data_IF_728740965080
#
_entry.id   IF_728740965080
#
_cell.length_a   1.000
_cell.length_b   1.000
_cell.length_c   1.000
_cell.angle_alpha   90.00
_cell.angle_beta   90.00
_cell.angle_gamma   90.00
#
_symmetry.space_group_name_H-M   'P 1'
#
loop_
_entity.id
_entity.type
_entity.pdbx_description
1 polymer ?
#
# COMPACT_ATOMS: atom_id res chain seq x y z
N UNK A 1 4.64 13.17 11.92
CA UNK A 1 2.99 12.55 11.23
C UNK A 1 1.63 12.26 12.42
N UNK A 2 2.17 11.92 13.20
CA UNK A 2 1.11 12.04 14.48
C UNK A 2 0.33 12.79 14.78
N UNK A 3 0.62 14.10 14.81
CA UNK A 3 0.22 15.27 15.32
C UNK A 3 -0.63 15.94 14.20
N UNK A 4 -0.13 15.20 13.11
CA UNK A 4 -0.90 15.97 11.93
C UNK A 4 -2.21 14.96 11.64
N UNK A 5 -2.20 13.68 12.12
CA UNK A 5 -3.33 12.56 12.16
C UNK A 5 -4.27 13.24 13.27
N UNK A 6 -3.71 13.66 14.84
CA UNK A 6 -4.90 13.37 15.84
C UNK A 6 -5.40 14.88 15.28
N UNK A 7 -4.65 16.60 14.04
CA UNK A 7 -5.74 17.48 14.07
C UNK A 7 -6.34 17.15 12.98
N UNK A 8 -6.45 16.37 12.14
CA UNK A 8 -7.31 15.79 11.36
C UNK A 8 -8.45 14.69 11.97
N UNK A 9 -8.56 14.64 12.76
CA UNK A 9 -9.39 13.24 13.69
C UNK A 9 -9.04 11.65 12.88
N UNK A 10 -7.94 11.92 12.43
CA UNK A 10 -7.77 10.17 11.84
C UNK A 10 -7.11 8.95 12.80
N UNK A 11 -7.87 8.16 12.52
CA UNK A 11 -7.64 6.75 13.63
C UNK A 11 -6.50 6.52 13.72
N UNK A 12 -5.67 5.65 14.10
CA UNK A 12 -4.20 5.00 14.33
C UNK A 12 -4.53 3.64 14.20
N UNK A 13 -3.85 3.34 13.63
CA UNK A 13 -3.80 1.71 13.28
C UNK A 13 -2.65 1.56 14.64
N UNK A 14 -2.29 0.08 14.87
CA UNK A 14 -1.31 0.13 16.17
C UNK A 14 0.22 0.20 15.50
N UNK A 15 0.08 -0.50 14.43
CA UNK A 15 1.73 -0.03 13.44
C UNK A 15 1.56 1.22 13.01
N UNK A 16 0.78 2.02 12.99
CA UNK A 16 1.17 3.93 12.53
C UNK A 16 1.39 3.99 14.10
N UNK A 17 1.09 3.88 15.05
CA UNK A 17 1.85 3.91 16.55
C UNK A 17 3.10 3.91 17.23
N UNK A 18 3.07 2.51 16.31
CA UNK A 18 4.80 1.91 16.39
C UNK A 18 5.75 2.56 15.07
N UNK A 19 5.09 2.52 14.51
CA UNK A 19 5.97 3.37 12.88
C UNK A 19 5.20 4.25 12.75
N UNK A 20 5.33 5.76 12.91
CA UNK A 20 4.29 6.62 12.76
C UNK A 20 4.79 7.26 11.01
N UNK A 21 6.01 6.08 9.96
CA UNK A 21 6.08 6.80 9.14
C UNK A 21 5.07 6.24 8.04
N UNK A 22 4.29 5.08 8.98
CA UNK A 22 2.86 4.21 7.94
C UNK A 22 2.47 5.67 7.31
N UNK A 23 2.00 6.25 8.16
CA UNK A 23 1.06 7.25 8.20
C UNK A 23 1.43 8.47 7.00
N UNK A 24 2.28 8.36 6.29
CA UNK A 24 2.31 9.39 4.81
C UNK A 24 1.42 8.73 3.80
N UNK A 25 0.89 7.78 3.73
CA UNK A 25 0.22 7.31 2.79
C UNK A 25 -1.07 7.82 2.81
N UNK A 26 -1.92 7.79 4.02
CA UNK A 26 -2.97 8.33 4.61
C UNK A 26 -2.84 10.05 4.77
N UNK A 27 -1.84 10.63 5.20
CA UNK A 27 -1.26 12.02 4.93
C UNK A 27 -1.13 12.29 3.38
N UNK A 28 -0.70 12.01 2.74
CA UNK A 28 -0.32 12.16 1.08
C UNK A 28 -2.10 12.35 0.47
N UNK A 29 -2.79 11.52 0.90
CA UNK A 29 -3.98 11.84 0.44
C UNK A 29 -4.14 13.49 0.88
N UNK A 30 -4.34 13.64 2.12
CA UNK A 30 -4.81 14.84 2.69
C UNK A 30 -4.10 15.98 2.05
N UNK A 31 -2.60 15.66 1.78
CA UNK A 31 -1.73 16.95 1.05
C UNK A 31 -2.27 17.00 -0.33
N UNK A 32 -2.48 15.13 -0.96
CA UNK A 32 -3.38 15.97 -2.53
C UNK A 32 -4.51 16.62 -2.47
N UNK A 33 -5.46 16.17 -1.96
CA UNK A 33 -6.64 16.98 -1.85
C UNK A 33 -6.67 18.37 -1.27
N UNK A 34 -6.32 19.27 0.05
CA UNK A 34 -6.06 20.05 0.27
C UNK A 34 -5.54 20.89 -0.47
N UNK A 35 -3.69 20.79 -0.90
CA UNK A 35 -2.48 21.30 -1.87
C UNK A 35 -2.40 21.19 -3.09
N UNK A 36 -2.97 20.05 -4.32
CA UNK A 36 -2.80 19.90 -5.44
C UNK A 36 -4.32 20.03 -5.83
N UNK A 37 -5.55 19.91 -5.00
CA UNK A 37 -7.24 20.15 -6.05
C UNK A 37 -6.91 19.13 -6.62
N UNK A 38 -6.46 17.94 -6.10
CA UNK A 38 -7.14 16.60 -6.61
C UNK A 38 -8.45 16.45 -5.84
N UNK A 39 -9.60 16.12 -6.14
CA UNK A 39 -11.02 15.54 -6.14
C UNK A 39 -11.02 14.22 -6.95
N UNK A 40 -10.32 13.67 -7.24
CA UNK A 40 -11.07 12.11 -8.18
C UNK A 40 -10.74 11.45 -7.53
N UNK A 41 -11.89 10.52 -6.42
CA UNK A 41 -11.93 9.78 -5.89
C UNK A 41 -10.92 8.56 -6.14
N UNK A 42 -10.71 8.03 -7.03
CA UNK A 42 -10.21 7.04 -7.73
C UNK A 42 -8.54 7.25 -7.24
N UNK A 43 -7.78 8.48 -7.72
CA UNK A 43 -6.91 8.83 -7.74
C UNK A 43 -6.48 9.12 -5.81
N UNK A 44 -7.26 9.82 -5.12
CA UNK A 44 -6.78 9.63 -4.06
C UNK A 44 -6.93 8.12 -3.07
N UNK A 45 -8.04 7.63 -3.58
CA UNK A 45 -7.91 6.25 -2.84
C UNK A 45 -6.89 5.15 -3.13
N UNK A 46 -6.15 5.43 -4.29
CA UNK A 46 -4.90 4.81 -5.10
C UNK A 46 -3.93 5.45 -3.52
N UNK A 47 -3.74 6.83 -3.39
CA UNK A 47 -2.75 7.88 -2.33
C UNK A 47 -2.81 6.80 -1.24
N UNK A 48 -4.43 6.82 -0.89
CA UNK A 48 -4.42 6.83 0.77
C UNK A 48 -3.60 4.78 1.14
N UNK A 49 -3.31 4.22 0.22
CA UNK A 49 -2.85 2.96 0.45
C UNK A 49 -2.17 2.14 -0.41
N UNK A 50 -1.66 3.43 -0.95
CA UNK A 50 -0.64 3.02 -1.74
C UNK A 50 0.51 1.95 -1.29
N UNK A 51 0.78 1.99 -0.03
CA UNK A 51 1.92 1.15 0.94
C UNK A 51 1.49 -0.15 1.25
N UNK A 52 0.37 -0.09 1.69
CA UNK A 52 -0.84 -1.87 2.57
C UNK A 52 -1.37 -2.06 1.47
N UNK A 53 -2.05 -1.32 0.53
CA UNK A 53 -3.37 -2.21 -0.29
C UNK A 53 -4.18 -1.95 0.84
N UNK A 54 -5.62 -2.76 0.44
CA UNK A 54 -6.74 -2.53 1.24
C UNK A 54 -7.38 -4.34 0.61
N UNK A 55 -8.19 -4.55 1.19
CA UNK A 55 -9.17 -5.51 0.51
C UNK A 55 -10.35 -5.20 -0.50
N UNK A 56 -10.90 -6.48 -1.36
CA UNK A 56 -11.44 -5.36 -2.45
C UNK A 56 -10.75 -4.52 -3.34
N UNK A 57 -9.56 -4.41 -3.54
CA UNK A 57 -8.37 -3.27 -4.14
C UNK A 57 -9.39 -3.04 -5.14
N UNK A 58 -9.71 -2.11 -6.06
CA UNK A 58 -9.44 -1.50 -7.16
C UNK A 58 -8.75 -1.27 -8.17
N UNK A 59 -8.79 -1.46 -9.17
CA UNK A 59 -7.42 -1.47 -10.40
C UNK A 59 -6.99 -0.46 -10.27
N UNK A 60 -7.29 0.92 -9.90
CA UNK A 60 -6.57 2.33 -10.05
C UNK A 60 -5.43 2.19 -8.79
N UNK A 61 -5.94 1.25 -7.54
CA UNK A 61 -5.24 1.08 -6.19
C UNK A 61 -4.18 -0.03 -6.47
N UNK A 62 -4.94 -1.21 -7.12
CA UNK A 62 -3.87 -1.91 -7.24
C UNK A 62 -2.52 -1.09 -7.92
N UNK A 63 -2.71 -0.52 -9.09
CA UNK A 63 -1.66 -0.18 -10.41
C UNK A 63 -0.55 1.21 -9.03
N UNK A 64 -1.06 1.52 -8.44
CA UNK A 64 -0.53 2.53 -7.84
C UNK A 64 0.58 1.84 -6.54
N UNK A 65 0.01 0.83 -6.74
CA UNK A 65 0.87 -0.21 -4.99
C UNK A 65 1.82 -0.85 -6.11
N UNK A 66 1.91 -1.37 -7.13
CA UNK A 66 2.44 -1.93 -7.82
C UNK A 66 3.47 -1.53 -8.29
N UNK A 67 3.15 -0.17 -9.03
CA UNK A 67 4.25 0.69 -9.06
C UNK A 67 5.11 1.31 -8.03
N UNK A 68 4.24 1.59 -7.00
CA UNK A 68 5.40 1.71 -5.51
C UNK A 68 6.26 0.94 -5.41
N UNK A 69 6.14 -0.35 -5.66
CA UNK A 69 6.72 -1.84 -5.32
C UNK A 69 8.31 -1.66 -6.26
N UNK A 70 7.66 -1.69 -7.47
CA UNK A 70 8.29 -1.50 -8.74
C UNK A 70 10.02 -0.72 -9.08
N UNK A 71 9.19 0.56 -8.54
CA UNK A 71 10.21 2.24 -8.04
C UNK A 71 11.14 1.42 -7.00
N UNK A 72 12.33 1.21 -7.15
CA UNK A 72 13.29 1.32 -6.35
C UNK A 72 14.48 2.27 -6.44
N UNK A 73 14.68 2.56 -4.94
CA UNK A 73 15.88 3.85 -5.17
C UNK A 73 17.47 3.38 -4.66
N UNK A 74 17.18 2.04 -4.50
CA UNK A 74 18.47 1.45 -4.67
C UNK A 74 19.32 0.95 -5.32
N UNK A 75 20.44 0.52 -5.24
CA UNK A 75 21.67 -0.39 -6.47
C UNK A 75 21.00 -1.50 -6.60
N UNK A 76 20.76 -1.86 -7.99
CA UNK A 76 20.11 -3.06 -8.66
C UNK A 76 18.58 -3.16 -8.83
N UNK A 77 18.34 -4.55 -8.36
CA UNK A 77 16.50 -4.55 -8.75
C UNK A 77 15.96 -5.19 -7.09
N UNK A 78 14.34 -4.80 -6.97
CA UNK A 78 14.16 -5.35 -5.79
C UNK A 78 14.15 -6.91 -5.50
N UNK A 79 14.22 -7.26 -4.73
CA UNK A 79 14.35 -8.74 -4.44
C UNK A 79 12.67 -9.78 -4.91
N UNK A 80 12.07 -9.13 -5.29
CA UNK A 80 10.89 -9.13 -5.49
C UNK A 80 9.97 -9.15 -6.68
N UNK A 81 10.97 -8.78 -7.47
CA UNK A 81 10.69 -8.08 -8.99
C UNK A 81 10.35 -9.01 -10.03
N UNK A 82 10.79 -10.20 -9.73
CA UNK A 82 10.55 -11.43 -11.08
C UNK A 82 9.23 -12.00 -10.33
N UNK A 83 8.97 -11.99 -9.15
CA UNK A 83 7.21 -12.57 -8.73
C UNK A 83 6.47 -11.33 -9.22
N UNK A 84 6.92 -9.85 -9.11
CA UNK A 84 5.67 -9.53 -9.75
C UNK A 84 5.40 -9.20 -11.11
N UNK A 85 6.67 -9.16 -12.22
CA UNK A 85 6.50 -9.27 -13.27
C UNK A 85 5.73 -10.75 -13.43
N UNK A 86 6.13 -11.76 -13.05
CA UNK A 86 5.38 -13.18 -13.29
C UNK A 86 4.00 -12.89 -12.93
N UNK A 87 3.57 -12.24 -12.09
CA UNK A 87 2.34 -12.26 -11.83
C UNK A 87 1.40 -11.16 -12.57
N UNK A 88 2.11 -10.70 -13.44
CA UNK A 88 1.46 -9.11 -14.14
C UNK A 88 1.45 -9.90 -15.57
N UNK A 89 2.28 -10.80 -15.95
CA UNK A 89 1.89 -11.45 -16.83
C UNK A 89 0.56 -12.13 -17.29
N UNK A 90 0.08 -12.67 -15.99
CA UNK A 90 -1.79 -13.27 -15.71
C UNK A 90 -2.60 -12.07 -14.98
N UNK A 91 -2.43 -11.50 -14.28
CA UNK A 91 -3.17 -10.09 -14.03
C UNK A 91 -2.95 -9.36 -13.24
N UNK A 92 -3.41 -8.04 -12.67
CA UNK A 92 -2.74 -7.11 -11.46
C UNK A 92 -2.83 -7.84 -10.26
N UNK A 93 -4.44 -8.35 -9.93
CA UNK A 93 -4.61 -9.06 -8.74
C UNK A 93 -3.27 -10.19 -8.63
N UNK A 94 -2.34 -11.10 -9.84
CA UNK A 94 -1.82 -12.01 -9.02
C UNK A 94 -0.72 -11.26 -9.18
N UNK A 95 -0.44 -10.09 -9.54
CA UNK A 95 0.93 -9.45 -9.13
C UNK A 95 0.79 -9.06 -7.66
N UNK A 96 -0.77 -8.77 -7.18
CA UNK A 96 -0.32 -8.34 -5.75
C UNK A 96 -0.50 -9.61 -4.61
N UNK A 97 -0.84 -10.58 -5.28
CA UNK A 97 -1.00 -11.48 -4.21
C UNK A 97 0.29 -12.36 -4.26
N UNK A 98 1.37 -12.18 -5.28
CA UNK A 98 2.40 -12.81 -5.69
C UNK A 98 3.41 -12.00 -4.49
N UNK A 99 3.25 -10.58 -4.70
CA UNK A 99 4.00 -9.35 -3.49
C UNK A 99 3.61 -9.57 -1.83
N UNK A 100 2.28 -9.66 -1.70
CA UNK A 100 2.06 -9.52 -0.38
C UNK A 100 2.24 -11.12 0.47
N UNK A 101 2.11 -11.99 -0.61
CA UNK A 101 2.55 -13.53 -0.07
C UNK A 101 4.21 -13.11 0.13
N UNK A 102 5.03 -13.32 -0.49
CA UNK A 102 6.08 -12.30 -0.40
C UNK A 102 6.57 -12.17 0.65
N UNK A 103 6.21 -10.65 1.44
CA UNK A 103 6.64 -10.15 2.40
C UNK A 103 5.96 -10.35 3.95
N UNK A 104 4.93 -11.85 3.68
CA UNK A 104 5.00 -12.26 4.68
C UNK A 104 5.75 -13.45 5.09
N UNK A 105 5.45 -14.33 3.70
CA UNK A 105 7.00 -15.26 3.58
C UNK A 105 7.54 -15.55 4.67
N UNK A 106 8.10 -14.19 3.87
CA UNK A 106 9.99 -13.72 4.47
C UNK A 106 9.67 -13.12 5.61
N UNK A 107 8.36 -13.12 6.62
CA UNK A 107 8.68 -11.71 7.45
C UNK A 107 9.39 -10.84 7.73
N UNK A 108 9.18 -9.95 6.47
CA UNK A 108 9.25 -8.75 5.91
C UNK A 108 8.54 -7.71 6.55
N UNK A 109 7.77 -7.76 7.32
CA UNK A 109 6.49 -6.93 7.92
C UNK A 109 6.68 -6.61 9.17
N UNK A 110 7.24 -5.84 9.75
CA UNK A 110 7.86 -5.74 11.43
C UNK A 110 6.13 -5.52 12.52
N UNK A 111 5.39 -4.94 11.95
CA UNK A 111 4.35 -4.87 12.58
C UNK A 111 2.99 -4.40 11.17
N UNK A 112 2.18 -5.72 10.82
CA UNK A 112 1.63 -5.20 9.68
C UNK A 112 0.34 -4.45 10.00
N UNK A 113 0.15 -3.57 8.80
CA UNK A 113 -0.93 -2.67 9.16
C UNK A 113 -2.03 -3.37 8.90
N UNK A 114 -3.13 -3.01 9.60
CA UNK A 114 -4.91 -3.98 9.50
C UNK A 114 -5.03 -3.99 7.90
N UNK A 115 -5.01 -2.70 6.76
CA UNK A 115 -4.97 -2.23 5.76
C UNK A 115 -4.47 -4.03 4.92
N UNK A 116 -3.23 -3.95 5.45
CA UNK A 116 -2.81 -4.90 4.83
C UNK A 116 -2.81 -6.30 5.30
N UNK A 117 -2.76 -6.94 6.40
CA UNK A 117 -3.66 -8.18 6.83
C UNK A 117 -5.25 -7.88 6.23
N UNK A 118 -5.77 -7.21 5.65
CA UNK A 118 -7.16 -7.61 5.09
C UNK A 118 -6.83 -8.03 4.06
N UNK A 119 -5.67 -7.55 3.25
CA UNK A 119 -5.73 -7.07 1.78
C UNK A 119 -5.01 -8.96 1.65
N UNK A 120 -4.03 -9.56 2.24
CA UNK A 120 -3.40 -10.38 2.85
C UNK A 120 -4.59 -11.88 3.05
N UNK A 121 -5.61 -11.66 3.35
CA UNK A 121 -6.58 -12.44 3.67
C UNK A 121 -7.58 -12.50 1.89
N UNK A 122 -8.28 -11.02 1.76
CA UNK A 122 -8.70 -10.82 0.40
C UNK A 122 -8.01 -12.06 -0.62
N UNK A 123 -6.80 -11.95 -0.89
CA UNK A 123 -6.29 -12.17 -2.19
C UNK A 123 -5.86 -13.67 -1.46
N UNK A 124 -5.69 -14.28 -0.63
CA UNK A 124 -6.18 -15.67 -0.14
C UNK A 124 -6.96 -16.65 -0.20
N UNK A 125 -8.01 -15.72 -0.48
CA UNK A 125 -9.65 -16.27 -1.04
C UNK A 125 -9.87 -16.59 -2.06
N UNK A 126 -9.03 -16.07 -2.94
CA UNK A 126 -9.68 -15.97 -4.19
C UNK A 126 -8.67 -16.91 -4.96
#
# INVERSE_FOLDING_TARGET
MIVIANENNMWLDISEQKYPFLLHQRISKLIAFHYFDITEKNILSSIECHTTLRSKPSKYEMILFLADKISWDQDGKPPYIDIIEDGLSISLENACKNYINYVYENNMLLCPHKWMNEAHRYFASI
#
